data_IF_517541481266
#
_entry.id   IF_517541481266
#
_cell.length_a   1.000
_cell.length_b   1.000
_cell.length_c   1.000
_cell.angle_alpha   90.00
_cell.angle_beta   90.00
_cell.angle_gamma   90.00
#
_symmetry.space_group_name_H-M   'P 1'
#
loop_
_entity.id
_entity.type
_entity.pdbx_description
1 polymer ?
#
# COMPACT_ATOMS: atom_id res chain seq x y z
N UNK A 1 -16.76 1.89 -6.49
CA UNK A 1 -15.05 2.17 -5.11
C UNK A 1 -14.19 1.73 -6.21
N UNK A 2 -13.23 2.25 -4.89
CA UNK A 2 -11.88 1.88 -5.57
C UNK A 2 -10.82 2.01 -4.36
N UNK A 3 -9.86 1.54 -4.80
CA UNK A 3 -9.33 1.12 -3.46
C UNK A 3 -8.04 2.70 -3.31
N UNK A 4 -7.81 2.73 -1.74
CA UNK A 4 -6.98 3.84 -1.27
C UNK A 4 -5.81 3.38 -0.23
N UNK A 5 -4.91 3.71 -0.37
CA UNK A 5 -3.65 3.55 0.03
C UNK A 5 -3.20 4.39 1.29
N UNK A 6 -4.13 4.99 1.24
CA UNK A 6 -3.18 6.34 2.02
C UNK A 6 -3.30 6.03 3.48
N UNK A 7 -3.91 4.94 3.99
CA UNK A 7 -3.60 4.16 5.16
C UNK A 7 -2.46 3.78 5.47
N UNK A 8 -1.56 3.40 3.85
CA UNK A 8 -0.40 3.15 4.38
C UNK A 8 0.52 4.11 4.41
N UNK A 9 0.35 4.84 3.51
CA UNK A 9 1.22 5.78 3.35
C UNK A 9 1.69 6.64 4.92
N UNK A 10 0.41 6.60 5.83
CA UNK A 10 0.71 7.33 7.39
C UNK A 10 0.79 6.36 8.05
N UNK A 11 0.87 4.67 7.62
CA UNK A 11 1.32 4.14 8.48
C UNK A 11 3.31 3.61 8.42
N UNK A 12 3.59 4.56 7.42
CA UNK A 12 4.67 4.62 7.07
C UNK A 12 5.80 5.41 8.19
N UNK A 13 4.92 6.72 7.51
CA UNK A 13 5.12 7.84 8.54
C UNK A 13 5.36 7.89 9.56
N UNK A 14 4.45 7.37 10.50
CA UNK A 14 4.51 7.16 11.91
C UNK A 14 5.90 5.85 12.06
N UNK A 15 6.29 5.06 11.23
CA UNK A 15 7.24 4.01 11.53
C UNK A 15 8.30 4.74 10.86
N UNK A 16 8.63 5.92 10.27
CA UNK A 16 9.81 6.27 9.79
C UNK A 16 10.51 5.70 9.25
N UNK A 17 9.37 4.85 8.00
CA UNK A 17 10.35 4.42 6.61
C UNK A 17 9.82 5.28 5.54
N UNK A 18 10.76 4.64 4.54
CA UNK A 18 10.99 5.53 3.23
C UNK A 18 9.67 4.46 2.46
N UNK A 19 9.17 4.70 1.39
CA UNK A 19 8.66 4.05 0.31
C UNK A 19 9.48 3.20 -0.50
N UNK A 20 11.06 3.74 -0.83
CA UNK A 20 11.62 2.84 -1.43
C UNK A 20 12.23 1.78 0.12
N UNK A 21 12.25 2.03 1.30
CA UNK A 21 13.06 0.98 2.65
C UNK A 21 11.50 -0.36 2.01
N UNK A 22 10.21 0.21 2.46
CA UNK A 22 8.85 -0.51 2.01
C UNK A 22 9.41 -1.30 0.92
N UNK A 23 9.78 -1.06 0.02
CA UNK A 23 9.52 -1.77 -0.98
C UNK A 23 10.88 -2.70 -1.16
N UNK A 24 12.13 -2.39 -0.86
CA UNK A 24 12.75 -3.63 -0.25
C UNK A 24 12.61 -4.82 0.48
N UNK A 25 12.23 -3.75 1.49
CA UNK A 25 11.68 -4.67 2.58
C UNK A 25 10.40 -6.37 2.73
N UNK A 26 9.40 -5.66 1.56
CA UNK A 26 8.78 -6.09 1.21
C UNK A 26 9.05 -7.12 -0.35
N UNK A 27 10.51 -7.06 -0.74
CA UNK A 27 10.44 -7.42 -1.96
C UNK A 27 9.34 -7.24 -2.97
N UNK A 28 9.00 -6.19 -2.67
CA UNK A 28 8.12 -5.96 -4.34
C UNK A 28 8.76 -5.07 -5.16
N UNK A 29 8.27 -4.94 -6.44
CA UNK A 29 9.12 -4.26 -7.47
C UNK A 29 8.73 -3.03 -7.72
N UNK A 30 9.10 -1.85 -8.31
CA UNK A 30 9.02 -0.52 -8.36
C UNK A 30 7.52 -0.78 -8.95
N UNK A 31 7.39 -1.12 -10.39
CA UNK A 31 6.27 -1.44 -10.73
C UNK A 31 4.82 -1.04 -9.86
N UNK A 32 5.18 -2.58 -8.73
CA UNK A 32 4.47 -2.28 -7.70
C UNK A 32 3.84 -1.43 -6.33
N UNK A 33 5.63 -0.96 -6.34
CA UNK A 33 5.30 0.70 -5.98
C UNK A 33 4.44 2.00 -6.19
N UNK A 34 4.89 1.58 -7.74
CA UNK A 34 3.86 2.56 -8.53
C UNK A 34 2.69 3.04 -8.79
N UNK A 35 1.64 1.38 -8.78
CA UNK A 35 0.91 1.37 -8.41
C UNK A 35 -0.19 1.75 -7.51
N UNK A 36 0.61 0.98 -6.07
CA UNK A 36 0.18 2.25 -5.07
C UNK A 36 0.38 3.66 -4.79
N UNK A 37 1.34 4.06 -5.19
CA UNK A 37 0.81 5.60 -5.23
C UNK A 37 0.09 6.46 -6.28
N UNK A 38 -0.38 5.03 -6.90
CA UNK A 38 -2.15 6.20 -7.67
C UNK A 38 -3.11 5.36 -7.63
N UNK A 39 -2.89 4.03 -6.46
CA UNK A 39 -3.93 4.08 -5.73
C UNK A 39 -4.99 3.16 -7.45
N UNK A 40 -3.98 2.27 -7.52
CA UNK A 40 -4.53 1.18 -8.57
C UNK A 40 -3.95 0.27 -8.08
N UNK A 41 -4.84 -0.98 -8.79
CA UNK A 41 -5.22 -2.53 -8.06
C UNK A 41 -3.82 -3.05 -8.04
N UNK A 42 -3.38 -3.48 -7.15
CA UNK A 42 -2.49 -4.68 -6.91
C UNK A 42 -2.66 -6.06 -6.93
N UNK A 43 -1.48 -7.17 -6.67
CA UNK A 43 -2.19 -8.61 -6.18
C UNK A 43 -2.39 -8.50 -4.80
N UNK A 44 -3.27 -9.33 -4.10
CA UNK A 44 -3.18 -10.14 -3.17
C UNK A 44 -2.09 -10.32 -1.97
N UNK A 45 -1.06 -10.96 -3.72
CA UNK A 45 0.15 -11.38 -2.70
C UNK A 45 1.32 -10.09 -2.33
N UNK A 46 0.98 -9.35 -3.07
CA UNK A 46 1.54 -8.10 -3.08
C UNK A 46 1.39 -7.52 -1.75
N UNK A 47 -0.03 -7.74 -1.25
CA UNK A 47 -0.36 -6.78 0.05
C UNK A 47 -0.28 -7.33 1.30
N UNK A 48 -0.09 -8.77 0.86
CA UNK A 48 0.66 -9.61 1.87
C UNK A 48 2.04 -9.50 2.14
N UNK A 49 2.79 -9.55 1.27
CA UNK A 49 4.12 -8.76 1.51
C UNK A 49 4.02 -7.68 2.23
N UNK A 50 3.34 -6.60 2.37
CA UNK A 50 3.63 -5.54 2.54
C UNK A 50 3.11 -5.74 4.08
N UNK A 51 1.76 -6.31 4.29
CA UNK A 51 1.58 -6.51 5.74
C UNK A 51 1.99 -7.64 6.56
N UNK A 52 3.05 -8.43 5.93
CA UNK A 52 4.27 -9.08 6.68
C UNK A 52 5.69 -8.18 6.91
N UNK A 53 5.92 -7.18 6.09
CA UNK A 53 6.80 -6.70 6.73
C UNK A 53 6.13 -5.78 7.70
N UNK A 54 5.14 -4.80 7.86
CA UNK A 54 4.49 -3.75 8.52
C UNK A 54 4.02 -4.63 10.30
N UNK A 55 3.74 -5.90 10.07
CA UNK A 55 3.48 -6.59 10.76
C UNK A 55 1.54 -5.82 11.30
N UNK A 56 0.99 -6.14 10.26
CA UNK A 56 -0.21 -5.31 10.25
C UNK A 56 -1.08 -6.34 9.52
N UNK A 57 -2.38 -5.29 9.13
CA UNK A 57 -3.56 -6.18 8.89
C UNK A 57 -4.10 -5.82 7.30
N UNK A 58 -4.71 -6.04 6.49
CA UNK A 58 -5.08 -5.45 5.13
C UNK A 58 -5.80 -3.88 5.79
N UNK A 59 -6.60 -4.04 7.00
CA UNK A 59 -7.34 -2.77 6.88
C UNK A 59 -6.76 -1.89 7.36
N UNK A 60 -5.51 -1.77 7.78
CA UNK A 60 -4.20 -1.04 8.14
C UNK A 60 -3.43 -0.08 7.18
N UNK A 61 -4.03 -0.62 5.85
CA UNK A 61 -3.40 -0.18 4.66
C UNK A 61 -3.84 0.10 3.77
N UNK A 62 -5.14 -0.12 3.44
CA UNK A 62 -5.96 -0.42 2.57
C UNK A 62 -7.35 0.02 2.85
N UNK A 63 -8.39 0.46 1.97
CA UNK A 63 -9.56 1.00 2.40
C UNK A 63 -10.26 0.97 1.16
N UNK A 64 -11.47 1.22 0.64
CA UNK A 64 -12.05 1.09 -0.14
C UNK A 64 -13.27 2.96 -0.26
N UNK A 65 -12.95 3.54 -1.03
CA UNK A 65 -13.71 4.95 -1.09
C UNK A 65 -14.26 4.71 -2.57
N UNK A 66 -15.65 5.43 -2.30
CA UNK A 66 -16.44 6.44 -3.28
C UNK A 66 -15.95 7.36 -4.26
N UNK A 67 -15.03 7.87 -3.86
CA UNK A 67 -14.73 9.13 -4.44
C UNK A 67 -13.57 8.74 -5.75
N UNK A 68 -13.21 7.61 -5.85
CA UNK A 68 -12.01 6.80 -7.10
C UNK A 68 -12.83 6.76 -8.07
N UNK A 69 -14.22 6.53 -7.69
CA UNK A 69 -15.33 6.22 -8.92
C UNK A 69 -15.55 7.26 -9.83
N UNK A 70 -15.37 8.31 -9.39
CA UNK A 70 -15.65 9.82 -10.10
C UNK A 70 -14.16 9.94 -11.41
N UNK A 71 -13.47 9.26 -10.93
CA UNK A 71 -12.32 9.63 -12.01
C UNK A 71 -12.37 9.25 -13.96
#
# INVERSE_FOLDING_TARGET
>A
MAVCYKKLWKLLIDREMTKTQLRKDAGISTGALAKLGKNENVTTEILVKICNTLHCDLSDILELTEEGVEK
#
